data_IF_201583302594
#
_entry.id   IF_201583302594
#
_cell.length_a   1.000
_cell.length_b   1.000
_cell.length_c   1.000
_cell.angle_alpha   90.00
_cell.angle_beta   90.00
_cell.angle_gamma   90.00
#
_symmetry.space_group_name_H-M   'P 1'
#
loop_
_entity.id
_entity.type
_entity.pdbx_description
1 polymer ?
#
# COMPACT_ATOMS: atom_id res chain seq x y z
N UNK A 1 -40.38 -9.83 -34.39
CA UNK A 1 -38.76 -9.83 -34.08
C UNK A 1 -37.68 -9.58 -34.73
N UNK A 2 -36.99 -9.45 -34.27
CA UNK A 2 -35.67 -8.30 -34.97
C UNK A 2 -34.46 -9.36 -34.45
N UNK A 3 -33.54 -9.78 -35.52
CA UNK A 3 -31.94 -9.98 -35.76
C UNK A 3 -31.32 -9.22 -35.00
N UNK A 4 -30.84 -9.72 -34.14
CA UNK A 4 -29.80 -8.86 -33.63
C UNK A 4 -28.39 -9.28 -32.87
N UNK A 5 -27.27 -8.66 -33.71
CA UNK A 5 -25.78 -9.43 -33.77
C UNK A 5 -25.06 -8.99 -32.32
N UNK A 6 -25.06 -9.45 -30.97
CA UNK A 6 -24.24 -9.68 -30.43
C UNK A 6 -23.63 -10.14 -29.73
N UNK A 7 -22.31 -9.91 -29.47
CA UNK A 7 -20.88 -11.10 -29.53
C UNK A 7 -20.59 -12.15 -30.87
N UNK A 8 -21.14 -11.44 -31.95
CA UNK A 8 -20.89 -12.43 -33.40
C UNK A 8 -21.79 -13.46 -33.65
N UNK A 9 -23.18 -13.65 -32.77
CA UNK A 9 -24.37 -14.23 -32.60
C UNK A 9 -25.53 -13.68 -32.72
N UNK A 10 -26.07 -14.60 -33.78
CA UNK A 10 -27.09 -13.72 -34.25
C UNK A 10 -28.55 -14.68 -33.20
N UNK A 11 -29.02 -13.49 -32.27
CA UNK A 11 -30.54 -13.48 -31.68
C UNK A 11 -31.66 -12.79 -31.66
N UNK A 12 -32.55 -13.62 -31.66
CA UNK A 12 -33.79 -12.92 -32.63
C UNK A 12 -34.46 -12.92 -31.16
N UNK A 13 -34.56 -11.19 -31.18
CA UNK A 13 -34.67 -10.16 -29.90
C UNK A 13 -36.35 -9.47 -30.36
N UNK A 14 -37.21 -9.50 -29.30
CA UNK A 14 -38.52 -8.58 -29.63
C UNK A 14 -38.13 -7.06 -29.99
N UNK A 15 -39.33 -6.34 -31.11
CA UNK A 15 -39.09 -4.63 -31.27
C UNK A 15 -38.67 -4.22 -30.49
N UNK A 16 -39.21 -4.29 -29.55
CA UNK A 16 -39.69 -3.44 -27.89
C UNK A 16 -38.49 -3.66 -27.25
N UNK A 17 -37.88 -4.50 -27.04
CA UNK A 17 -36.31 -4.60 -26.91
C UNK A 17 -35.25 -4.32 -27.12
N UNK A 18 -35.23 -3.99 -28.73
CA UNK A 18 -34.16 -3.52 -29.35
C UNK A 18 -34.46 -2.08 -28.85
N UNK A 19 -36.21 -1.57 -28.80
CA UNK A 19 -36.06 -0.03 -29.47
C UNK A 19 -35.73 0.08 -27.38
N UNK A 20 -36.16 -0.47 -26.57
CA UNK A 20 -35.95 -0.08 -25.35
C UNK A 20 -34.37 -0.12 -24.98
N UNK A 21 -33.15 -0.97 -25.92
CA UNK A 21 -32.06 -1.04 -25.60
C UNK A 21 -31.29 0.30 -25.82
N UNK A 22 -31.67 0.41 -27.44
CA UNK A 22 -30.78 1.80 -27.65
C UNK A 22 -31.41 3.19 -27.28
N UNK A 23 -32.74 3.31 -26.37
CA UNK A 23 -33.33 4.19 -25.63
C UNK A 23 -32.65 4.16 -24.28
N UNK A 24 -32.20 3.39 -23.71
CA UNK A 24 -31.17 2.95 -22.41
C UNK A 24 -29.58 3.33 -22.82
N UNK A 25 -29.16 3.39 -24.44
CA UNK A 25 -28.13 3.54 -24.48
C UNK A 25 -27.82 4.93 -24.66
N UNK A 26 -29.17 5.66 -25.26
CA UNK A 26 -28.51 6.71 -25.50
C UNK A 26 -29.48 7.95 -24.21
N UNK A 27 -29.89 7.43 -23.29
CA UNK A 27 -30.16 8.56 -22.25
C UNK A 27 -28.46 8.01 -21.14
N UNK A 28 -27.99 6.67 -21.26
CA UNK A 28 -26.59 6.56 -20.61
C UNK A 28 -25.85 7.48 -21.38
N UNK A 29 -25.94 7.30 -22.56
CA UNK A 29 -24.93 8.50 -22.95
C UNK A 29 -25.40 9.73 -22.83
N UNK A 30 -25.96 10.49 -22.76
CA UNK A 30 -26.84 12.02 -22.41
C UNK A 30 -26.41 11.92 -20.84
N UNK A 31 -26.85 11.39 -20.35
CA UNK A 31 -26.80 11.45 -18.79
C UNK A 31 -25.19 11.51 -18.57
N UNK A 32 -24.60 10.36 -19.02
CA UNK A 32 -22.57 10.63 -18.75
C UNK A 32 -22.32 11.66 -19.57
N UNK A 33 -22.50 12.21 -20.98
CA UNK A 33 -22.08 13.48 -21.71
C UNK A 33 -22.44 14.49 -20.16
N UNK A 34 -23.60 14.69 -19.69
CA UNK A 34 -24.27 15.68 -18.77
C UNK A 34 -23.15 15.52 -17.50
N UNK A 35 -23.64 14.62 -17.00
CA UNK A 35 -22.05 14.34 -15.83
C UNK A 35 -20.69 14.52 -15.88
N UNK A 36 -20.46 14.42 -17.21
CA UNK A 36 -19.18 15.18 -17.98
C UNK A 36 -18.57 16.25 -17.42
N UNK A 37 -19.91 16.86 -18.53
CA UNK A 37 -20.20 18.25 -18.60
C UNK A 37 -19.81 19.11 -17.03
N UNK A 38 -21.03 18.59 -16.59
CA UNK A 38 -21.15 19.25 -14.94
C UNK A 38 -19.87 18.88 -14.30
N UNK A 39 -18.89 17.75 -14.32
CA UNK A 39 -17.72 17.51 -13.87
C UNK A 39 -16.70 18.45 -14.35
N UNK A 40 -16.73 18.75 -15.76
CA UNK A 40 -15.41 19.62 -15.95
C UNK A 40 -15.49 21.41 -15.99
N UNK A 41 -17.10 21.91 -15.87
CA UNK A 41 -17.56 23.04 -15.15
C UNK A 41 -16.92 22.97 -13.92
N UNK A 42 -17.44 21.98 -12.74
CA UNK A 42 -17.13 21.95 -11.80
C UNK A 42 -15.16 22.08 -11.38
N UNK A 43 -14.62 21.16 -12.08
CA UNK A 43 -13.58 21.11 -12.22
C UNK A 43 -12.59 22.84 -12.54
N UNK A 44 -13.00 23.56 -13.45
CA UNK A 44 -13.14 24.46 -13.84
C UNK A 44 -13.30 25.66 -12.82
N UNK A 45 -14.73 25.83 -12.35
CA UNK A 45 -14.67 26.67 -10.93
C UNK A 45 -13.82 26.21 -9.92
N UNK A 46 -13.00 25.21 -9.60
CA UNK A 46 -12.65 24.72 -8.74
C UNK A 46 -10.90 25.21 -8.72
N UNK A 47 -10.93 25.29 -10.47
CA UNK A 47 -9.64 25.83 -11.07
C UNK A 47 -9.59 27.51 -10.81
N UNK A 48 -10.59 27.76 -11.51
CA UNK A 48 -10.52 29.64 -11.01
C UNK A 48 -10.56 29.77 -9.34
N UNK A 49 -11.02 29.12 -8.70
CA UNK A 49 -11.45 29.34 -7.28
C UNK A 49 -9.99 29.83 -6.86
N UNK A 50 -9.14 28.64 -7.00
CA UNK A 50 -8.05 29.06 -6.78
C UNK A 50 -7.04 29.66 -7.46
N UNK A 51 -7.19 29.96 -8.36
CA UNK A 51 -6.54 31.01 -8.90
C UNK A 51 -6.62 32.48 -8.31
N UNK A 52 -8.14 32.68 -8.27
CA UNK A 52 -8.37 34.00 -6.98
C UNK A 52 -7.74 34.08 -6.15
N UNK A 53 -7.99 32.55 -5.48
CA UNK A 53 -7.63 32.52 -3.83
C UNK A 53 -5.65 33.37 -3.90
N UNK A 54 -5.38 32.52 -4.69
CA UNK A 54 -3.67 32.63 -4.75
C UNK A 54 -3.36 34.64 -5.39
N UNK A 55 -4.36 35.13 -6.46
CA UNK A 55 -4.17 36.46 -7.22
C UNK A 55 -4.36 37.16 -5.48
N UNK A 56 -5.17 36.65 -4.36
CA UNK A 56 -6.15 37.79 -3.60
C UNK A 56 -4.91 37.73 -2.44
N UNK A 57 -4.01 36.37 -2.24
CA UNK A 57 -2.95 36.07 -1.22
C UNK A 57 -1.77 36.73 -1.83
N UNK A 58 -1.51 36.93 -2.89
CA UNK A 58 -0.37 38.24 -3.47
C UNK A 58 -0.70 39.30 -3.37
N UNK A 59 -2.08 39.85 -3.68
CA UNK A 59 -2.54 41.08 -3.18
C UNK A 59 -2.22 41.66 -1.69
N UNK A 60 -2.19 40.49 -0.71
CA UNK A 60 -2.72 40.69 0.82
C UNK A 60 -1.08 40.77 0.87
N UNK A 61 -0.10 40.17 0.51
CA UNK A 61 1.37 39.97 0.86
C UNK A 61 1.75 41.97 0.36
N UNK A 62 1.25 42.10 -0.84
CA UNK A 62 1.94 43.67 -1.29
C UNK A 62 0.80 44.69 -0.45
N UNK A 63 -0.18 44.37 -0.10
CA UNK A 63 -0.50 45.38 1.07
C UNK A 63 -0.03 45.03 2.59
N UNK A 64 0.39 44.16 2.86
CA UNK A 64 1.23 43.82 3.95
C UNK A 64 2.59 44.37 3.68
N UNK A 65 2.96 44.61 2.68
CA UNK A 65 4.34 44.96 2.41
C UNK A 65 4.17 46.85 2.79
N UNK A 66 3.39 47.40 2.19
CA UNK A 66 3.10 49.02 2.33
C UNK A 66 2.57 48.91 3.58
N UNK A 67 2.18 48.71 4.18
CA UNK A 67 1.48 48.77 5.55
C UNK A 67 2.98 48.84 6.89
N UNK A 68 3.42 47.65 6.69
CA UNK A 68 5.12 47.76 7.21
C UNK A 68 5.67 49.19 6.89
N UNK A 69 5.80 49.72 5.76
CA UNK A 69 6.15 50.40 4.95
C UNK A 69 6.05 51.74 5.65
N UNK A 70 4.79 51.96 5.70
CA UNK A 70 4.05 53.10 6.44
C UNK A 70 4.40 53.30 7.45
N UNK A 71 4.64 51.87 8.51
CA UNK A 71 4.45 52.15 10.08
C UNK A 71 5.81 52.59 10.34
N UNK A 72 7.32 52.04 9.37
CA UNK A 72 8.40 52.35 9.68
C UNK A 72 8.75 53.73 9.71
N UNK A 73 7.74 54.36 8.08
CA UNK A 73 8.37 55.91 8.13
C UNK A 73 7.32 56.72 9.41
N UNK A 74 6.50 56.06 9.99
CA UNK A 74 5.53 57.06 11.19
C UNK A 74 6.70 56.42 12.55
N UNK A 75 7.63 55.64 12.17
CA UNK A 75 8.47 55.45 13.50
C UNK A 75 9.78 56.77 13.80
N UNK A 76 10.37 57.51 12.21
CA UNK A 76 10.68 58.23 12.20
C UNK A 76 10.42 59.72 12.20
N UNK A 77 8.99 59.71 13.05
CA UNK A 77 8.49 61.05 13.50
C UNK A 77 8.56 61.36 14.83
N UNK A 78 9.17 62.57 14.89
CA UNK A 78 9.40 63.25 16.74
C UNK A 78 8.05 63.46 17.23
N UNK A 79 7.52 63.06 17.57
CA UNK A 79 6.54 63.04 18.38
C UNK A 79 5.94 64.12 19.53
N UNK A 80 7.50 64.44 20.78
CA UNK A 80 7.39 65.66 21.30
C UNK A 80 7.13 66.60 20.15
N UNK A 81 8.13 66.71 19.14
CA UNK A 81 8.13 68.23 18.38
C UNK A 81 6.87 68.36 17.70
N UNK A 82 6.71 67.59 17.11
CA UNK A 82 5.16 67.45 16.39
C UNK A 82 3.81 67.56 17.86
N UNK A 83 4.29 67.66 18.83
CA UNK A 83 2.87 68.16 19.46
C UNK A 83 2.86 69.11 20.31
N UNK A 84 4.15 70.04 20.48
CA UNK A 84 4.57 71.14 20.43
C UNK A 84 4.19 72.06 19.60
N UNK A 85 4.53 71.84 18.11
CA UNK A 85 4.57 72.48 17.02
C UNK A 85 2.92 72.44 16.19
N UNK A 86 2.24 71.01 16.23
CA UNK A 86 0.83 70.80 15.66
C UNK A 86 0.21 69.59 16.23
N UNK A 87 -0.40 70.22 17.32
CA UNK A 87 -1.44 69.11 18.17
C UNK A 87 -2.01 68.26 17.52
N UNK A 88 -3.06 68.72 16.20
CA UNK A 88 -3.80 68.65 15.06
C UNK A 88 -3.34 68.00 14.53
N UNK A 89 -2.24 67.68 14.07
CA UNK A 89 -1.25 66.95 13.23
C UNK A 89 -0.73 65.90 13.75
N UNK A 90 -0.47 65.63 14.93
CA UNK A 90 -0.17 64.79 16.10
C UNK A 90 -1.66 63.67 16.01
N UNK A 91 -2.58 64.28 16.16
CA UNK A 91 -3.64 63.24 16.50
C UNK A 91 -4.25 62.78 15.21
N UNK A 92 -3.80 63.15 14.28
CA UNK A 92 -4.21 62.59 12.86
C UNK A 92 -3.28 61.81 12.49
N UNK A 93 -1.64 61.70 12.88
CA UNK A 93 -1.19 60.96 13.03
C UNK A 93 -0.76 59.65 13.79
N UNK A 94 -1.17 59.57 15.05
CA UNK A 94 -1.83 58.92 15.85
C UNK A 94 -2.87 57.77 15.64
N UNK A 95 -3.98 58.28 15.09
CA UNK A 95 -5.41 57.87 14.46
C UNK A 95 -4.65 56.97 13.39
N UNK A 96 -3.82 57.66 12.45
CA UNK A 96 -3.60 56.72 11.62
C UNK A 96 -2.64 55.74 11.57
N UNK A 97 -2.21 56.06 12.66
CA UNK A 97 -0.86 54.82 13.00
C UNK A 97 -1.90 53.73 13.74
N UNK A 98 -2.96 54.19 14.14
CA UNK A 98 -3.70 52.96 14.94
C UNK A 98 -4.77 52.14 13.88
N UNK A 99 -4.92 52.75 12.84
CA UNK A 99 -5.71 52.10 11.65
C UNK A 99 -4.71 51.06 10.81
N UNK A 100 -3.12 51.56 10.55
CA UNK A 100 -2.34 50.97 10.01
C UNK A 100 -2.05 49.71 10.96
N UNK A 101 -1.82 49.79 11.86
CA UNK A 101 -1.88 48.33 13.12
C UNK A 101 -3.25 48.06 12.91
N UNK A 102 -4.45 47.82 13.03
CA UNK A 102 -5.39 46.95 13.00
C UNK A 102 -5.50 46.43 11.42
N UNK A 103 -5.40 47.33 10.29
CA UNK A 103 -4.93 46.59 8.79
C UNK A 103 -4.05 45.64 8.72
N UNK A 104 -3.18 45.81 9.30
CA UNK A 104 -1.68 45.01 9.54
C UNK A 104 -2.10 43.46 10.14
N UNK A 105 -2.70 43.66 11.41
CA UNK A 105 -3.17 42.38 11.98
C UNK A 105 -4.41 41.75 11.47
N UNK A 106 -5.26 42.44 10.53
CA UNK A 106 -6.52 41.81 9.53
C UNK A 106 -5.75 41.11 8.52
N UNK A 107 -4.54 41.88 8.07
CA UNK A 107 -3.81 41.10 7.09
C UNK A 107 -3.26 39.66 7.16
N UNK A 108 -2.85 40.23 8.40
CA UNK A 108 -1.87 38.68 8.68
C UNK A 108 -2.82 37.64 9.51
N UNK A 109 -3.94 38.05 9.58
CA UNK A 109 -4.98 37.11 10.64
C UNK A 109 -5.80 35.91 8.78
N UNK A 110 -6.13 37.14 7.60
CA UNK A 110 -6.44 36.64 6.40
C UNK A 110 -5.35 35.79 5.66
N UNK A 111 -4.04 35.54 5.64
CA UNK A 111 -2.81 35.30 5.29
C UNK A 111 -2.73 33.96 5.85
N UNK A 112 -2.85 33.78 7.37
CA UNK A 112 -3.15 32.42 8.04
C UNK A 112 -4.29 31.55 7.77
N UNK A 113 -5.21 31.96 7.64
CA UNK A 113 -6.52 31.43 7.56
C UNK A 113 -6.62 31.22 5.70
N UNK A 114 -5.90 31.98 4.98
CA UNK A 114 -5.60 31.27 3.63
C UNK A 114 -4.67 30.21 3.13
N UNK A 115 -3.39 29.83 4.61
CA UNK A 115 -3.01 29.15 4.89
C UNK A 115 -3.51 27.60 5.02
N UNK A 116 -4.02 27.84 6.19
CA UNK A 116 -5.11 26.78 6.80
C UNK A 116 -6.11 26.34 5.80
N UNK A 117 -6.50 27.13 5.16
CA UNK A 117 -7.54 26.58 4.15
C UNK A 117 -6.74 25.85 2.89
N UNK A 118 -5.58 26.53 2.96
CA UNK A 118 -4.69 25.92 1.36
C UNK A 118 -4.36 24.29 1.79
N UNK A 119 -3.82 24.11 3.19
CA UNK A 119 -3.28 22.59 4.27
C UNK A 119 -3.90 22.04 4.00
N UNK A 120 -5.52 22.33 4.57
CA UNK A 120 -6.92 21.43 4.51
C UNK A 120 -6.83 20.88 3.04
N UNK A 121 -7.34 21.25 2.30
CA UNK A 121 -7.34 20.81 0.92
C UNK A 121 -6.24 19.96 0.41
N UNK A 122 -5.05 20.41 1.11
CA UNK A 122 -4.44 19.48 0.34
C UNK A 122 -4.15 17.96 0.72
N UNK A 123 -4.20 18.07 2.77
CA UNK A 123 -4.77 17.08 3.72
C UNK A 123 -6.01 16.18 2.53
N UNK A 124 -7.01 16.72 2.46
CA UNK A 124 -8.05 16.01 1.31
C UNK A 124 -7.60 15.42 0.76
N UNK A 125 -7.04 16.18 -0.36
CA UNK A 125 -6.61 15.56 -1.68
C UNK A 125 -5.58 14.35 -1.26
N UNK A 126 -4.88 14.39 -0.38
CA UNK A 126 -3.98 13.13 -0.22
C UNK A 126 -4.37 12.38 0.44
N UNK A 127 -5.72 12.47 1.80
CA UNK A 127 -6.13 11.41 1.97
C UNK A 127 -7.65 10.75 0.43
N UNK A 128 -7.70 11.29 -0.03
CA UNK A 128 -8.53 11.06 -0.95
C UNK A 128 -7.87 10.08 -2.09
N UNK A 129 -6.69 10.56 -2.37
CA UNK A 129 -5.40 9.96 -3.14
C UNK A 129 -5.32 8.67 -2.44
N UNK A 130 -5.22 8.46 -1.19
CA UNK A 130 -4.85 7.36 -0.74
C UNK A 130 -5.91 6.31 -0.43
N UNK A 131 -6.93 6.66 -0.58
CA UNK A 131 -8.02 5.57 -0.92
C UNK A 131 -8.33 5.46 -2.14
N UNK A 132 -8.03 6.06 -3.26
CA UNK A 132 -7.76 5.78 -4.82
C UNK A 132 -7.12 4.59 -4.74
N UNK A 133 -6.02 4.72 -3.96
CA UNK A 133 -4.85 4.04 -3.42
C UNK A 133 -4.78 2.63 -2.96
N UNK A 134 -5.65 2.19 -2.03
CA UNK A 134 -6.19 1.22 -1.49
C UNK A 134 -7.10 0.60 -2.35
N UNK A 135 -8.04 1.14 -2.72
CA UNK A 135 -8.56 0.49 -3.50
C UNK A 135 -8.19 -0.44 -4.93
N UNK A 136 -7.41 0.35 -5.80
CA UNK A 136 -6.33 0.14 -6.78
C UNK A 136 -5.61 -1.68 -6.23
N UNK A 137 -5.14 -1.28 -4.42
CA UNK A 137 -4.30 -2.94 -3.99
C UNK A 137 -5.49 -4.16 -4.14
N UNK A 138 -6.84 -3.35 -3.52
CA UNK A 138 -7.40 -4.56 -3.27
C UNK A 138 -8.22 -5.16 -4.36
N UNK A 139 -8.21 -4.47 -5.74
CA UNK A 139 -8.55 -4.93 -6.85
C UNK A 139 -7.36 -5.80 -7.52
N UNK A 140 -6.23 -5.86 -6.89
CA UNK A 140 -5.40 -6.68 -7.71
C UNK A 140 -5.07 -7.39 -6.66
N UNK A 141 -5.41 -7.61 -5.30
CA UNK A 141 -5.12 -8.14 -4.12
C UNK A 141 -6.58 -8.53 -3.39
N UNK A 142 -7.23 -9.21 -3.86
CA UNK A 142 -8.71 -9.23 -3.27
C UNK A 142 -8.75 -10.16 -2.08
N UNK A 143 -7.46 -10.96 -1.48
CA UNK A 143 -7.07 -11.40 -0.23
C UNK A 143 -7.59 -9.97 1.01
N UNK A 144 -6.65 -8.72 0.11
CA UNK A 144 -6.79 -7.79 1.19
C UNK A 144 -7.88 -6.90 1.61
N UNK A 145 -8.95 -7.53 0.88
CA UNK A 145 -10.50 -7.20 1.16
C UNK A 145 -10.71 -7.85 3.05
N UNK A 146 -10.25 -8.62 3.49
CA UNK A 146 -10.01 -9.35 4.86
C UNK A 146 -9.18 -8.65 5.89
N UNK A 147 -9.86 -7.36 6.37
CA UNK A 147 -8.54 -6.80 7.18
C UNK A 147 -7.52 -7.55 7.92
N UNK A 148 -8.11 -8.87 8.50
CA UNK A 148 -7.32 -9.90 9.34
C UNK A 148 -5.88 -10.08 8.13
N UNK A 149 -6.13 -10.42 7.21
CA UNK A 149 -4.77 -10.97 5.95
C UNK A 149 -4.08 -9.65 5.96
N UNK A 150 -5.28 -8.43 5.10
CA UNK A 150 -4.35 -6.90 4.86
C UNK A 150 -3.35 -6.82 6.35
N UNK A 151 -3.88 -6.70 7.57
CA UNK A 151 -2.74 -6.01 8.59
C UNK A 151 -1.73 -6.90 8.81
N UNK A 152 -1.84 -8.40 8.84
CA UNK A 152 -0.63 -9.71 8.88
C UNK A 152 0.24 -9.34 7.38
N UNK A 153 -0.42 -9.02 6.97
CA UNK A 153 0.57 -9.01 5.43
C UNK A 153 1.16 -7.41 5.17
N UNK A 154 0.76 -6.95 5.82
CA UNK A 154 1.43 -5.46 6.14
C UNK A 154 2.03 -5.43 6.82
N UNK A 155 2.02 -5.73 8.10
CA UNK A 155 3.13 -6.34 8.97
C UNK A 155 3.84 -6.68 8.23
N UNK A 156 4.21 -7.50 7.61
CA UNK A 156 5.14 -8.58 7.67
C UNK A 156 6.11 -8.14 6.16
N UNK A 157 5.24 -6.84 5.42
CA UNK A 157 5.93 -6.10 4.31
C UNK A 157 7.02 -5.02 5.27
N UNK A 158 6.56 -4.42 6.29
CA UNK A 158 6.89 -3.15 6.73
C UNK A 158 8.71 -4.01 7.59
N UNK A 159 8.09 -5.52 7.89
CA UNK A 159 9.31 -5.92 8.38
C UNK A 159 10.72 -6.24 7.41
N UNK A 160 9.91 -6.55 6.31
CA UNK A 160 10.50 -6.88 5.12
C UNK A 160 11.41 -5.75 4.61
N UNK A 161 10.74 -4.81 4.55
CA UNK A 161 11.19 -3.00 3.99
C UNK A 161 12.51 -2.75 5.30
N UNK A 162 12.27 -3.26 6.83
CA UNK A 162 13.05 -3.16 8.00
C UNK A 162 14.51 -3.52 7.88
N UNK A 163 14.39 -4.91 7.34
CA UNK A 163 15.40 -5.88 7.33
C UNK A 163 16.34 -5.70 6.19
N UNK A 164 15.88 -5.15 4.93
CA UNK A 164 16.41 -4.61 3.86
C UNK A 164 16.85 -3.03 4.00
N UNK A 165 16.85 -2.52 5.02
CA UNK A 165 17.59 -1.03 5.56
C UNK A 165 16.51 -0.04 5.49
N UNK A 166 15.26 0.30 5.49
CA UNK A 166 14.57 1.44 5.45
C UNK A 166 14.20 1.62 6.23
N UNK A 167 14.04 3.07 6.93
CA UNK A 167 13.80 3.42 7.94
C UNK A 167 12.53 3.79 8.21
N UNK A 168 11.65 3.97 9.41
CA UNK A 168 10.25 3.94 10.18
C UNK A 168 9.61 5.12 8.93
N UNK A 169 10.48 6.37 8.70
CA UNK A 169 10.01 7.68 8.17
C UNK A 169 9.91 7.16 6.43
N UNK A 170 10.65 6.53 5.50
CA UNK A 170 10.65 6.16 4.57
C UNK A 170 9.26 5.00 4.42
N UNK A 171 8.98 3.99 5.13
CA UNK A 171 8.06 3.23 4.74
C UNK A 171 6.96 3.82 5.15
N UNK A 172 6.44 5.07 6.22
CA UNK A 172 5.07 5.73 6.42
C UNK A 172 4.87 6.10 4.83
N UNK A 173 5.91 7.07 4.09
CA UNK A 173 5.51 7.29 3.20
C UNK A 173 5.52 6.44 2.07
N UNK A 174 5.60 5.80 2.29
CA UNK A 174 5.07 4.27 0.73
C UNK A 174 3.86 4.08 0.61
N UNK A 175 3.23 4.88 0.14
CA UNK A 175 1.69 4.71 -0.16
C UNK A 175 1.13 4.65 -1.37
N UNK A 176 2.06 4.44 -1.97
CA UNK A 176 1.86 3.53 -3.93
C UNK A 176 1.50 2.71 -3.67
N UNK A 177 0.62 2.01 -4.56
CA UNK A 177 0.04 0.50 -4.54
C UNK A 177 0.98 -0.12 -5.36
N UNK A 178 1.81 0.87 -6.53
CA UNK A 178 2.82 0.11 -7.19
C UNK A 178 4.20 -0.66 -6.29
N UNK A 179 4.65 0.25 -5.78
CA UNK A 179 5.48 0.66 -4.11
C UNK A 179 5.45 -0.94 -3.60
N UNK A 180 4.01 -1.18 -2.93
CA UNK A 180 3.65 -1.59 -2.03
C UNK A 180 3.10 -3.14 -2.53
N UNK A 181 2.62 -3.13 -4.02
CA UNK A 181 2.95 -4.06 -4.82
C UNK A 181 3.84 -5.39 -5.17
N UNK A 182 5.10 -4.25 -5.77
CA UNK A 182 6.93 -4.24 -5.92
C UNK A 182 7.29 -5.05 -4.75
N UNK A 183 7.51 -4.47 -3.68
CA UNK A 183 7.97 -4.81 -2.20
C UNK A 183 6.84 -6.28 -2.17
N UNK A 184 5.66 -6.40 -1.99
CA UNK A 184 5.12 -7.88 -1.81
C UNK A 184 5.76 -8.87 -2.75
N UNK A 185 5.53 -8.76 -3.99
CA UNK A 185 6.07 -9.29 -4.92
C UNK A 185 7.87 -10.32 -4.65
N UNK A 186 8.61 -9.17 -3.75
CA UNK A 186 10.01 -9.14 -3.57
C UNK A 186 10.34 -10.07 -2.58
N UNK A 187 9.18 -9.90 -1.68
CA UNK A 187 8.94 -10.49 -0.30
C UNK A 187 8.29 -11.97 -0.31
N UNK A 188 7.69 -12.13 -1.39
CA UNK A 188 7.12 -13.76 -1.11
C UNK A 188 8.07 -14.19 -2.36
N UNK A 189 9.28 -13.75 -3.03
CA UNK A 189 10.21 -13.95 -3.85
C UNK A 189 11.21 -14.56 -2.81
N UNK A 190 11.61 -13.92 -2.25
CA UNK A 190 12.95 -13.98 -1.01
C UNK A 190 12.10 -15.30 0.08
N UNK A 191 11.21 -15.49 0.26
CA UNK A 191 9.93 -16.80 0.72
C UNK A 191 10.45 -17.91 0.11
N UNK A 192 10.10 -17.96 -0.93
CA UNK A 192 10.29 -18.78 -1.85
C UNK A 192 11.34 -19.23 -2.44
N UNK A 193 12.57 -18.91 -2.14
CA UNK A 193 13.53 -18.95 -2.72
C UNK A 193 14.40 -19.52 -1.37
N UNK A 194 14.09 -18.68 0.14
CA UNK A 194 14.64 -19.28 1.30
C UNK A 194 13.91 -20.70 1.38
N UNK A 195 12.70 -20.88 1.35
CA UNK A 195 12.19 -22.22 1.35
C UNK A 195 12.88 -22.99 0.30
N UNK A 196 13.17 -22.94 -0.52
CA UNK A 196 13.54 -23.87 -1.39
C UNK A 196 14.85 -24.16 -1.11
N UNK A 197 16.06 -23.45 -0.75
CA UNK A 197 16.85 -23.59 -0.11
C UNK A 197 17.32 -24.38 1.30
N UNK A 198 16.19 -24.18 2.17
CA UNK A 198 16.02 -24.98 3.06
C UNK A 198 15.63 -26.29 3.14
N UNK A 199 14.42 -26.25 2.49
CA UNK A 199 14.71 -27.73 1.77
C UNK A 199 15.21 -28.64 0.94
N UNK A 200 16.40 -28.04 -0.02
CA UNK A 200 17.62 -28.12 -0.20
C UNK A 200 18.05 -28.93 0.86
N UNK A 201 18.96 -28.36 1.50
CA UNK A 201 19.75 -28.28 2.86
C UNK A 201 18.92 -29.35 3.79
N UNK A 202 18.01 -29.46 3.86
CA UNK A 202 16.99 -30.88 4.35
C UNK A 202 17.32 -32.12 3.75
N UNK A 203 17.25 -32.13 2.47
CA UNK A 203 17.24 -33.04 1.33
C UNK A 203 18.92 -33.90 1.84
N UNK A 204 19.78 -32.72 1.45
CA UNK A 204 21.16 -33.25 1.68
C UNK A 204 21.71 -33.91 2.96
N UNK A 205 21.19 -33.02 4.38
CA UNK A 205 21.47 -33.69 5.32
C UNK A 205 20.81 -35.04 5.78
N UNK A 206 19.53 -35.15 4.82
CA UNK A 206 18.79 -36.59 5.18
C UNK A 206 19.29 -38.00 4.96
N UNK A 207 20.04 -38.86 5.93
CA UNK A 207 21.23 -39.85 5.49
C UNK A 207 20.61 -40.68 4.43
N UNK A 208 21.46 -40.94 3.54
CA UNK A 208 20.86 -41.28 2.38
C UNK A 208 20.65 -42.89 3.14
N UNK A 209 19.40 -43.49 2.66
CA UNK A 209 19.53 -45.24 3.70
C UNK A 209 19.88 -45.96 2.23
N UNK A 210 21.26 -46.05 2.75
CA UNK A 210 22.03 -47.43 1.38
C UNK A 210 21.42 -48.78 2.03
N UNK A 211 20.24 -48.95 0.65
CA UNK A 211 19.72 -50.70 0.83
C UNK A 211 21.39 -50.94 0.39
N UNK A 212 21.68 -51.97 1.29
CA UNK A 212 22.74 -52.65 1.69
C UNK A 212 22.00 -53.73 0.55
N UNK A 213 22.98 -53.70 -0.80
CA UNK A 213 22.35 -54.90 -1.49
C UNK A 213 22.67 -56.39 -0.48
N UNK A 214 21.39 -57.29 -0.80
CA UNK A 214 21.72 -58.69 -0.78
C UNK A 214 22.39 -59.34 -0.98
N UNK A 215 23.18 -59.74 0.17
CA UNK A 215 24.67 -60.86 -0.34
C UNK A 215 23.73 -62.26 -0.24
N UNK A 216 23.41 -62.74 -1.48
CA UNK A 216 23.11 -64.25 -2.00
C UNK A 216 24.26 -64.84 -0.86
N UNK A 217 23.75 -66.08 -0.11
CA UNK A 217 24.27 -67.34 -0.18
C UNK A 217 25.87 -68.00 -0.51
N UNK A 218 26.41 -68.28 0.37
CA UNK A 218 27.23 -69.51 -0.17
C UNK A 218 27.66 -70.50 1.20
N UNK A 219 27.30 -71.31 1.23
CA UNK A 219 27.32 -72.54 2.60
C UNK A 219 28.25 -72.78 2.91
N UNK A 220 28.69 -73.38 4.22
CA UNK A 220 28.68 -74.55 4.49
C UNK A 220 28.62 -75.11 5.97
N UNK A 221 27.31 -74.97 6.71
CA UNK A 221 27.59 -75.46 7.50
C UNK A 221 27.53 -77.16 7.69
N UNK A 222 28.81 -77.16 8.48
CA UNK A 222 29.00 -78.59 8.97
C UNK A 222 27.59 -79.29 9.61
N UNK A 223 26.94 -80.82 8.58
CA UNK A 223 26.16 -81.22 8.93
C UNK A 223 25.87 -81.64 10.63
N UNK A 224 27.56 -82.13 10.67
CA UNK A 224 27.91 -82.81 11.94
C UNK A 224 27.79 -81.59 13.38
N UNK A 225 27.88 -80.18 12.93
CA UNK A 225 27.71 -79.34 13.91
C UNK A 225 25.81 -78.80 14.16
N UNK A 226 25.39 -79.39 13.17
CA UNK A 226 24.02 -79.02 13.28
C UNK A 226 23.23 -80.67 13.60
N UNK A 227 24.01 -81.21 13.44
CA UNK A 227 23.05 -82.66 14.45
C UNK A 227 23.71 -82.57 15.64
N UNK A 228 24.71 -82.12 16.16
CA UNK A 228 25.29 -82.34 17.75
C UNK A 228 24.06 -81.06 18.37
N UNK A 229 23.94 -80.07 17.63
CA UNK A 229 22.96 -78.86 18.24
C UNK A 229 21.70 -79.27 18.50
N UNK A 230 21.16 -79.79 17.53
CA UNK A 230 19.96 -80.64 17.57
C UNK A 230 19.57 -81.72 18.62
N UNK A 231 20.68 -82.44 19.13
CA UNK A 231 21.28 -83.34 20.22
C UNK A 231 20.59 -82.73 21.32
N UNK A 232 21.77 -81.68 21.36
CA UNK A 232 21.55 -80.47 22.77
C UNK A 232 20.34 -80.05 22.98
N UNK A 233 19.63 -79.38 21.77
CA UNK A 233 18.45 -78.91 21.88
C UNK A 233 17.51 -79.53 22.57
N UNK A 234 17.44 -80.94 22.03
CA UNK A 234 15.86 -81.78 21.93
C UNK A 234 16.08 -83.24 22.79
N UNK A 235 17.37 -83.17 23.28
CA UNK A 235 17.61 -84.20 23.74
C UNK A 235 16.89 -85.76 23.29
N UNK A 236 16.09 -85.79 22.47
CA UNK A 236 15.76 -87.06 21.68
C UNK A 236 16.34 -88.44 21.11
N UNK A 237 16.09 -89.29 21.46
CA UNK A 237 16.82 -90.57 20.68
C UNK A 237 16.96 -90.37 19.39
N UNK A 238 16.12 -89.88 18.60
CA UNK A 238 16.14 -89.64 17.30
C UNK A 238 17.31 -88.82 16.84
N UNK A 239 17.68 -87.90 17.37
CA UNK A 239 18.49 -87.03 17.33
C UNK A 239 20.11 -87.32 17.71
N UNK A 240 20.00 -88.73 18.69
CA UNK A 240 21.02 -89.15 19.08
C UNK A 240 21.87 -89.84 18.28
N UNK A 241 20.55 -91.08 17.47
CA UNK A 241 21.24 -91.64 16.04
C UNK A 241 21.61 -91.08 15.01
N UNK A 242 20.95 -89.62 14.52
CA UNK A 242 21.71 -88.94 13.72
C UNK A 242 22.89 -88.22 13.82
N UNK A 243 23.29 -87.98 14.88
CA UNK A 243 24.43 -87.62 15.40
C UNK A 243 25.47 -88.54 15.44
N UNK A 244 25.21 -89.94 15.51
CA UNK A 244 26.06 -91.53 15.24
C UNK A 244 26.14 -91.97 13.93
N UNK A 245 25.18 -91.77 12.92
CA UNK A 245 25.30 -91.76 11.34
C UNK A 245 26.24 -91.08 11.04
N UNK A 246 26.33 -89.79 11.90
CA UNK A 246 27.17 -88.22 10.97
C UNK A 246 28.83 -88.45 11.70
N UNK A 247 28.77 -89.97 12.58
CA UNK A 247 30.38 -90.46 12.76
C UNK A 247 30.53 -91.66 12.60
N UNK A 248 30.06 -92.61 11.48
CA UNK A 248 30.46 -93.58 10.96
C UNK A 248 30.67 -93.07 9.52
#
# INVERSE_FOLDING_TARGET
MFTVKIDGKEIQVPREEVIAGYQRQQDATKKTMAAAETRKVAESEIAQARADREQYAQKLNRFQVQLETALQQQQEIDWPALIESDPQEALRQQHLLGQRQAALQQTLQQQQQIQHQAAAEQHEQFVEHLKSQRDQIVAKIPEWKDESKRTAETAAIRDYLVKNGYTAAEIENVADHRAIMNVRKAMLYDQIMGKADAAAKLVTNTPTKVMRSGSGDTGSTDKRTAAYQNLARTGSVKAGAAVLESLL
#
